data_IF_017746982991
#
_entry.id   IF_017746982991
#
_cell.length_a   1.000
_cell.length_b   1.000
_cell.length_c   1.000
_cell.angle_alpha   90.00
_cell.angle_beta   90.00
_cell.angle_gamma   90.00
#
_symmetry.space_group_name_H-M   'P 1'
#
loop_
_entity.id
_entity.type
_entity.pdbx_description
1 polymer ?
#
# COMPACT_ATOMS: atom_id res chain seq x y z
N UNK A 1 -19.83 9.55 -28.18
CA UNK A 1 -19.98 11.01 -27.61
C UNK A 1 -20.14 10.15 -26.06
N UNK A 2 -18.85 10.27 -25.49
CA UNK A 2 -18.83 10.37 -23.91
C UNK A 2 -19.08 11.41 -23.28
N UNK A 3 -20.49 10.97 -22.25
CA UNK A 3 -21.19 12.17 -21.46
C UNK A 3 -20.08 12.63 -20.21
N UNK A 4 -19.41 14.15 -20.45
CA UNK A 4 -19.00 14.60 -19.42
C UNK A 4 -19.80 14.77 -17.85
N UNK A 5 -20.19 14.18 -17.18
CA UNK A 5 -21.24 14.52 -16.39
C UNK A 5 -20.31 15.89 -15.93
N UNK A 6 -20.94 16.55 -15.46
CA UNK A 6 -20.66 17.96 -14.76
C UNK A 6 -20.82 18.08 -13.66
N UNK A 7 -19.60 18.29 -13.37
CA UNK A 7 -19.12 18.21 -11.59
C UNK A 7 -20.24 19.50 -11.33
N UNK A 8 -20.81 19.57 -10.24
CA UNK A 8 -21.87 20.48 -9.67
C UNK A 8 -20.84 21.32 -8.24
N UNK A 9 -20.28 22.42 -8.52
CA UNK A 9 -19.96 23.25 -7.80
C UNK A 9 -20.31 23.28 -6.12
N UNK A 10 -19.37 22.52 -5.45
CA UNK A 10 -19.52 22.67 -3.72
C UNK A 10 -19.84 20.87 -3.46
N UNK A 11 -19.90 20.07 -4.53
CA UNK A 11 -20.11 18.43 -4.45
C UNK A 11 -18.72 17.77 -5.11
N UNK A 12 -17.71 18.51 -5.48
CA UNK A 12 -16.20 18.18 -6.12
C UNK A 12 -15.61 17.09 -5.12
N UNK A 13 -15.63 17.31 -3.85
CA UNK A 13 -15.24 16.41 -2.64
C UNK A 13 -16.33 15.23 -2.69
N UNK A 14 -17.37 14.72 -2.56
CA UNK A 14 -17.81 13.54 -2.55
C UNK A 14 -17.98 13.11 -4.50
N UNK A 15 -17.79 14.34 -5.16
CA UNK A 15 -17.65 13.55 -6.69
C UNK A 15 -16.19 12.85 -6.95
N UNK A 16 -15.09 13.84 -6.30
CA UNK A 16 -13.53 12.99 -6.20
C UNK A 16 -13.98 11.81 -5.21
N UNK A 17 -13.91 11.89 -4.25
CA UNK A 17 -14.01 10.51 -3.43
C UNK A 17 -14.80 9.40 -3.98
N UNK A 18 -15.76 9.67 -4.61
CA UNK A 18 -16.73 8.41 -5.66
C UNK A 18 -15.64 8.08 -6.18
N UNK A 19 -15.00 9.09 -7.28
CA UNK A 19 -14.52 8.36 -8.24
C UNK A 19 -12.94 7.86 -7.85
N UNK A 20 -12.57 8.19 -6.72
CA UNK A 20 -11.21 7.91 -6.19
C UNK A 20 -11.97 5.93 -5.62
N UNK A 21 -12.56 5.82 -5.12
CA UNK A 21 -13.31 4.60 -4.91
C UNK A 21 -13.81 3.33 -5.86
N UNK A 22 -13.97 4.32 -6.77
CA UNK A 22 -14.40 3.23 -7.97
C UNK A 22 -12.96 3.17 -8.72
N UNK A 23 -12.56 4.17 -9.55
CA UNK A 23 -11.40 4.02 -10.41
C UNK A 23 -10.41 3.66 -9.61
N UNK A 24 -9.73 3.36 -8.88
CA UNK A 24 -8.39 3.59 -7.83
C UNK A 24 -8.82 2.09 -6.93
N UNK A 25 -9.59 2.25 -6.24
CA UNK A 25 -10.14 1.36 -5.05
C UNK A 25 -10.15 0.24 -5.73
N UNK A 26 -11.31 -0.55 -6.81
CA UNK A 26 -12.03 -1.23 -6.92
C UNK A 26 -11.43 -2.15 -8.16
N UNK A 27 -10.42 -1.38 -8.87
CA UNK A 27 -9.75 -1.51 -9.66
C UNK A 27 -8.56 -1.11 -10.44
N UNK A 28 -8.26 -0.08 -9.65
CA UNK A 28 -6.38 -0.05 -10.03
C UNK A 28 -5.63 -0.83 -10.28
N UNK A 29 -5.72 -2.30 -10.74
CA UNK A 29 -4.91 -3.03 -11.17
C UNK A 29 -4.78 -3.12 -12.51
N UNK A 30 -6.27 -2.53 -12.96
CA UNK A 30 -6.86 -2.88 -14.43
C UNK A 30 -6.72 -1.23 -15.21
N UNK A 31 -6.16 -0.49 -14.26
CA UNK A 31 -6.19 1.05 -14.23
C UNK A 31 -5.05 1.84 -14.20
N UNK A 32 -3.89 1.07 -13.44
CA UNK A 32 -2.71 1.83 -12.98
C UNK A 32 -2.25 1.78 -14.30
N UNK A 33 -2.52 3.49 -15.50
CA UNK A 33 -1.77 3.74 -16.31
C UNK A 33 -1.20 5.02 -15.55
N UNK A 34 0.32 5.30 -15.65
CA UNK A 34 1.48 4.43 -15.98
C UNK A 34 1.16 3.65 -14.50
N UNK A 35 2.15 2.61 -14.89
CA UNK A 35 1.72 0.83 -14.07
C UNK A 35 2.71 1.60 -12.54
N UNK A 36 2.52 2.43 -11.58
CA UNK A 36 3.12 2.92 -10.90
C UNK A 36 2.86 2.16 -9.18
N UNK A 37 1.52 1.53 -9.36
CA UNK A 37 0.92 0.48 -8.08
C UNK A 37 1.56 -0.56 -8.25
N UNK A 38 1.66 -0.88 -9.34
CA UNK A 38 2.13 -2.61 -9.99
C UNK A 38 3.46 -2.81 -9.62
N UNK A 39 4.43 -1.84 -10.13
CA UNK A 39 5.62 -1.33 -9.77
C UNK A 39 5.85 -1.32 -8.42
N UNK A 40 5.50 -1.11 -7.52
CA UNK A 40 5.13 -1.08 -6.04
C UNK A 40 5.31 -1.88 -5.38
N UNK A 41 3.83 -2.93 -5.85
CA UNK A 41 3.65 -3.95 -5.53
C UNK A 41 4.18 -4.97 -5.43
N UNK A 42 5.25 -4.95 -6.75
CA UNK A 42 5.84 -6.37 -7.90
C UNK A 42 7.45 -5.96 -6.58
N UNK A 43 7.59 -4.65 -6.80
CA UNK A 43 9.07 -4.64 -5.78
C UNK A 43 8.97 -4.66 -4.39
N UNK A 44 7.51 -5.27 -3.94
CA UNK A 44 7.72 -5.57 -2.57
C UNK A 44 7.39 -7.26 -2.21
N UNK A 45 6.73 -7.79 -3.27
CA UNK A 45 6.73 -8.98 -3.12
C UNK A 45 7.79 -9.96 -3.93
N UNK A 46 8.68 -9.21 -4.58
CA UNK A 46 9.38 -10.01 -5.75
C UNK A 46 10.42 -11.15 -4.98
N UNK A 47 10.95 -10.47 -3.63
CA UNK A 47 11.57 -11.78 -2.61
C UNK A 47 10.77 -12.17 -1.62
N UNK A 48 9.99 -12.85 -1.52
CA UNK A 48 9.03 -13.69 -0.90
C UNK A 48 9.92 -14.05 0.77
N UNK A 49 11.32 -13.89 1.10
CA UNK A 49 12.20 -14.39 2.10
C UNK A 49 12.05 -12.51 2.36
N UNK A 50 12.48 -11.83 2.09
CA UNK A 50 12.16 -10.50 2.81
C UNK A 50 10.77 -9.67 2.62
N UNK A 51 9.86 -10.09 1.45
CA UNK A 51 8.33 -9.51 1.29
C UNK A 51 7.67 -9.09 2.98
N UNK A 52 7.97 -10.93 4.22
CA UNK A 52 7.19 -10.47 4.94
C UNK A 52 8.07 -8.94 6.11
N UNK A 53 9.05 -8.75 6.22
CA UNK A 53 10.29 -8.10 6.76
C UNK A 53 9.45 -6.79 6.38
N UNK A 54 9.52 -6.25 4.98
CA UNK A 54 8.88 -5.40 4.35
C UNK A 54 7.29 -5.01 4.56
N UNK A 55 6.62 -5.67 4.48
CA UNK A 55 5.52 -5.76 5.20
C UNK A 55 4.94 -5.26 6.34
N UNK A 56 5.69 -6.27 7.09
CA UNK A 56 5.57 -5.77 8.75
C UNK A 56 6.06 -4.81 9.07
N UNK A 57 7.32 -3.80 8.58
CA UNK A 57 7.98 -2.64 8.51
C UNK A 57 6.67 -0.86 8.38
N UNK A 58 6.04 -1.98 6.96
CA UNK A 58 5.44 -0.87 6.23
C UNK A 58 3.34 -0.53 7.14
N UNK A 59 3.22 -2.16 7.88
CA UNK A 59 1.92 -1.70 8.66
C UNK A 59 2.68 -0.93 9.74
N UNK A 60 3.54 -1.01 10.28
CA UNK A 60 4.08 -0.48 11.21
C UNK A 60 3.85 1.34 11.05
N UNK A 61 4.50 2.12 9.77
CA UNK A 61 4.47 2.82 9.19
C UNK A 61 2.82 3.60 9.01
N UNK A 62 1.75 2.44 8.71
CA UNK A 62 0.39 2.50 8.20
C UNK A 62 0.10 2.79 10.03
N UNK A 63 0.26 1.78 11.02
CA UNK A 63 0.02 2.50 12.38
C UNK A 63 0.12 3.51 12.83
N UNK A 64 1.46 4.28 12.93
CA UNK A 64 2.23 5.09 13.86
C UNK A 64 2.15 6.58 12.71
N UNK A 65 1.34 6.70 11.50
CA UNK A 65 1.71 7.48 10.47
C UNK A 65 2.73 7.75 10.14
N UNK A 66 4.20 7.42 10.79
CA UNK A 66 5.59 7.66 10.53
C UNK A 66 6.34 7.23 11.40
N UNK A 67 7.27 6.67 11.47
CA UNK A 67 8.45 6.51 11.74
C UNK A 67 10.09 6.67 11.69
N UNK A 68 10.84 7.12 12.79
CA UNK A 68 12.26 7.28 12.49
C UNK A 68 13.06 6.86 11.44
N UNK A 69 13.58 7.72 10.68
CA UNK A 69 14.23 7.41 9.18
C UNK A 69 15.84 7.13 10.20
N UNK A 70 16.63 6.16 9.65
CA UNK A 70 17.54 5.38 9.39
C UNK A 70 18.00 4.49 8.99
N UNK A 71 19.21 4.23 8.84
CA UNK A 71 19.99 3.37 7.60
C UNK A 71 19.63 1.72 7.53
N UNK A 72 18.67 1.20 8.35
CA UNK A 72 18.00 0.15 7.93
C UNK A 72 18.13 -0.43 6.53
N UNK A 73 18.44 -1.64 6.35
CA UNK A 73 18.21 -2.60 4.96
C UNK A 73 16.77 -1.99 4.58
N UNK A 74 16.01 -2.60 5.47
CA UNK A 74 14.47 -2.93 5.36
C UNK A 74 13.92 -1.45 4.88
N UNK A 75 14.39 -0.68 5.48
CA UNK A 75 13.69 0.81 5.49
C UNK A 75 14.17 1.71 4.51
N UNK A 76 15.30 1.41 3.82
CA UNK A 76 16.18 1.69 2.37
C UNK A 76 15.10 1.07 1.26
N UNK A 77 15.11 -0.26 1.34
CA UNK A 77 14.30 -1.55 0.43
C UNK A 77 12.85 -0.53 0.20
N UNK A 78 12.09 -0.51 1.67
CA UNK A 78 10.87 0.30 1.46
C UNK A 78 10.58 1.66 0.62
N UNK A 79 11.83 2.35 0.77
CA UNK A 79 12.29 3.64 0.45
C UNK A 79 11.93 3.75 -1.06
N UNK A 80 12.87 2.92 -1.70
CA UNK A 80 13.19 2.66 -3.17
C UNK A 80 11.95 2.17 -3.75
N UNK A 81 11.14 1.11 -2.86
CA UNK A 81 9.86 1.01 -3.96
C UNK A 81 9.18 2.19 -3.88
N UNK A 82 8.91 3.28 -3.41
CA UNK A 82 8.55 4.65 -3.61
C UNK A 82 7.03 4.69 -2.56
N UNK A 83 7.23 3.25 -2.12
CA UNK A 83 5.69 3.45 -1.08
C UNK A 83 5.96 4.49 -0.04
N UNK A 84 7.23 4.62 0.39
CA UNK A 84 7.51 5.34 1.39
C UNK A 84 8.23 6.78 1.14
N UNK A 85 8.29 7.78 1.80
CA UNK A 85 9.43 8.85 1.39
C UNK A 85 10.24 9.29 2.96
N UNK A 86 11.35 9.62 3.00
CA UNK A 86 12.09 10.34 3.86
C UNK A 86 11.81 11.87 4.24
N UNK A 87 10.87 12.41 5.31
CA UNK A 87 10.46 13.59 5.30
C UNK A 87 11.33 13.95 6.85
N UNK A 88 12.54 14.93 6.35
CA UNK A 88 13.55 15.38 7.24
C UNK A 88 13.85 13.57 8.23
N UNK A 89 13.55 13.42 9.55
CA UNK A 89 14.07 12.03 10.53
C UNK A 89 13.04 11.13 10.60
N UNK A 90 12.21 11.06 9.84
CA UNK A 90 11.06 10.69 9.93
C UNK A 90 10.69 9.97 8.24
N UNK A 91 9.98 8.62 8.46
CA UNK A 91 9.79 7.84 6.93
C UNK A 91 7.78 8.06 6.98
N UNK A 92 7.33 8.24 6.37
CA UNK A 92 5.84 7.87 5.66
C UNK A 92 5.36 7.60 4.22
N UNK A 93 4.23 6.98 4.13
CA UNK A 93 3.67 6.74 2.76
C UNK A 93 3.66 7.90 1.96
N UNK A 94 3.80 7.69 0.72
CA UNK A 94 4.54 8.98 -0.13
C UNK A 94 3.05 9.94 -0.25
N UNK A 95 1.77 8.89 -0.48
CA UNK A 95 0.93 9.31 -1.31
C UNK A 95 -0.42 8.73 -0.41
N UNK A 96 -1.27 9.49 -0.16
CA UNK A 96 -2.31 9.08 0.33
C UNK A 96 -3.10 7.77 -0.10
N UNK A 97 -3.17 8.38 -1.60
CA UNK A 97 -3.79 7.20 -2.52
C UNK A 97 -2.69 5.74 -2.27
N UNK A 98 -1.85 5.39 -2.23
CA UNK A 98 -0.64 4.36 -1.39
C UNK A 98 -1.38 4.22 -0.17
N UNK A 99 -1.39 4.83 0.64
CA UNK A 99 -2.62 4.27 1.87
C UNK A 99 -3.81 3.56 1.17
N UNK A 100 -4.49 4.09 0.56
CA UNK A 100 -5.87 3.73 0.04
C UNK A 100 -5.57 2.32 -0.30
N UNK A 101 -4.70 2.18 -0.79
CA UNK A 101 -4.99 1.11 -2.06
C UNK A 101 -3.32 -0.41 -1.42
N UNK A 102 -2.41 -0.14 -0.20
CA UNK A 102 -2.19 -0.37 0.02
C UNK A 102 -2.24 -0.49 1.23
N UNK A 103 -3.45 -0.79 1.55
CA UNK A 103 -3.70 -0.39 3.51
C UNK A 103 -3.53 -1.77 4.05
N UNK A 104 -3.80 -1.51 5.40
CA UNK A 104 -3.57 -2.41 6.32
C UNK A 104 -4.39 -3.98 6.00
N UNK A 105 -5.70 -3.67 5.39
CA UNK A 105 -6.11 -5.18 5.04
C UNK A 105 -5.38 -5.84 3.61
N UNK A 106 -5.14 -4.72 2.96
CA UNK A 106 -4.33 -5.48 1.75
C UNK A 106 -2.57 -5.70 2.56
N UNK A 107 -1.97 -5.33 3.47
CA UNK A 107 -0.72 -5.47 3.86
C UNK A 107 -1.00 -7.08 4.59
N UNK A 108 -1.64 -7.36 5.46
CA UNK A 108 -2.15 -8.16 5.97
C UNK A 108 -2.85 -9.94 5.20
N UNK A 109 -3.45 -9.85 3.97
CA UNK A 109 -3.54 -10.38 2.98
C UNK A 109 -2.57 -10.89 2.55
N UNK A 110 -1.71 -9.85 2.01
CA UNK A 110 -0.83 -10.68 1.24
C UNK A 110 0.55 -11.56 2.33
N UNK A 111 0.35 -10.78 3.77
CA UNK A 111 1.36 -11.56 4.91
C UNK A 111 1.06 -12.87 4.94
N UNK A 112 -0.39 -13.24 4.82
CA UNK A 112 -1.07 -14.61 4.63
C UNK A 112 -0.48 -14.99 3.60
N UNK A 113 -0.69 -14.65 2.31
CA UNK A 113 -0.82 -15.22 1.35
C UNK A 113 1.35 -16.15 1.52
N UNK A 114 2.11 -14.99 1.98
CA UNK A 114 3.46 -15.59 2.23
C UNK A 114 3.50 -17.08 2.87
N UNK A 115 3.03 -16.56 3.72
CA UNK A 115 2.67 -18.12 4.53
C UNK A 115 1.72 -18.94 4.62
N UNK A 116 1.55 -19.51 3.69
CA UNK A 116 0.20 -20.54 3.09
C UNK A 116 -0.15 -21.37 4.69
N UNK A 117 0.43 -21.68 5.14
CA UNK A 117 1.32 -22.98 5.91
C UNK A 117 0.80 -22.28 7.50
N UNK A 118 1.10 -20.91 7.37
CA UNK A 118 1.52 -20.61 9.34
C UNK A 118 -0.47 -20.70 10.19
N UNK A 119 -0.85 -20.71 9.34
CA UNK A 119 -2.67 -20.89 10.18
C UNK A 119 -2.66 -22.72 10.49
N UNK A 120 -2.26 -23.72 10.11
CA UNK A 120 -1.91 -25.11 10.31
C UNK A 120 -0.91 -25.63 11.37
N UNK A 121 0.19 -24.32 11.93
CA UNK A 121 0.94 -24.68 13.04
C UNK A 121 0.41 -24.37 14.56
N UNK A 122 -0.70 -23.40 14.58
CA UNK A 122 -1.04 -22.38 15.63
C UNK A 122 -2.51 -23.94 16.04
N UNK A 123 -2.57 -24.61 15.24
CA UNK A 123 -3.57 -25.78 15.89
C UNK A 123 -2.88 -27.09 16.64
N UNK A 124 -1.58 -27.11 16.60
CA UNK A 124 -0.85 -28.20 17.47
C UNK A 124 -0.27 -27.59 18.52
N UNK A 125 -0.42 -26.71 18.91
CA UNK A 125 -0.24 -25.76 20.58
C UNK A 125 -1.28 -25.98 21.52
N UNK A 126 -2.09 -27.10 21.64
CA UNK A 126 -3.08 -27.35 22.47
C UNK A 126 -3.40 -28.33 22.97
#
# INVERSE_FOLDING_TARGET
MSKSEAISVGREAESIENLVEKQVLLNWQAHDEPGHLKTIRDRLLINKQCAGGLLGLYQKILQQGKIVADDNPEKIKLRLSGLIIREKVHLRVANHLHETVFNQNWAEKELRNLRPYAETFTAWVD
#
